data_IF_474216085231
#
_entry.id   IF_474216085231
#
_cell.length_a   1.000
_cell.length_b   1.000
_cell.length_c   1.000
_cell.angle_alpha   90.00
_cell.angle_beta   90.00
_cell.angle_gamma   90.00
#
_symmetry.space_group_name_H-M   'P 1'
#
loop_
_entity.id
_entity.type
_entity.pdbx_description
1 polymer ?
#
# COMPACT_ATOMS: atom_id res chain seq x y z
N UNK A 1 0.39 17.93 -33.59
CA UNK A 1 0.31 18.52 -31.88
C UNK A 1 0.83 16.99 -31.75
N UNK A 2 1.93 16.33 -30.78
CA UNK A 2 1.98 15.22 -29.94
C UNK A 2 1.53 15.63 -28.36
N UNK A 3 0.44 15.03 -27.89
CA UNK A 3 -0.26 15.85 -26.46
C UNK A 3 0.83 14.79 -25.77
N UNK A 4 1.91 15.86 -25.18
CA UNK A 4 2.37 15.49 -24.07
C UNK A 4 1.93 14.36 -23.13
N UNK A 5 1.94 13.18 -23.09
CA UNK A 5 1.24 12.64 -21.78
C UNK A 5 1.73 13.45 -20.64
N UNK A 6 0.20 13.45 -19.76
CA UNK A 6 1.14 14.44 -18.60
C UNK A 6 1.79 13.42 -17.63
N UNK A 7 2.85 13.14 -17.09
CA UNK A 7 2.98 12.11 -16.21
C UNK A 7 2.38 11.90 -15.23
N UNK A 8 2.07 10.34 -14.66
CA UNK A 8 1.64 10.10 -13.32
C UNK A 8 2.58 9.07 -13.26
N UNK A 9 1.35 8.73 -11.69
CA UNK A 9 2.20 7.73 -10.30
C UNK A 9 0.70 6.41 -11.06
N UNK A 10 1.09 5.34 -10.94
CA UNK A 10 0.06 4.07 -11.21
C UNK A 10 0.29 3.40 -9.66
N UNK A 11 -0.91 3.16 -8.93
CA UNK A 11 -0.94 1.88 -8.20
C UNK A 11 -1.49 0.89 -8.45
N UNK A 12 -1.20 0.01 -7.97
CA UNK A 12 -2.39 -1.43 -8.16
C UNK A 12 -1.80 -2.17 -6.62
N UNK A 13 -3.18 -2.38 -6.20
CA UNK A 13 -3.52 -3.69 -5.54
C UNK A 13 -5.21 -3.32 -5.33
N UNK A 14 -5.01 -4.05 -3.77
CA UNK A 14 -6.31 -4.44 -3.95
C UNK A 14 -7.23 -3.00 -2.32
N UNK A 15 -8.78 -2.88 -3.09
CA UNK A 15 -9.35 -1.54 -2.34
C UNK A 15 -10.14 -2.78 -1.53
N UNK A 16 -9.97 -2.25 -0.01
CA UNK A 16 -10.71 -3.12 0.98
C UNK A 16 -12.25 -2.24 1.34
N UNK A 17 -13.30 -2.90 1.74
CA UNK A 17 -14.64 -2.10 2.70
C UNK A 17 -14.39 -2.45 3.72
N UNK A 18 -14.31 -1.59 4.50
CA UNK A 18 -14.04 -1.82 6.05
C UNK A 18 -14.60 -1.85 6.86
N UNK A 19 -15.54 -2.75 7.90
CA UNK A 19 -16.93 -2.29 8.85
C UNK A 19 -16.43 -2.48 9.99
N UNK A 20 -16.28 -2.12 11.06
CA UNK A 20 -15.86 -1.87 12.49
C UNK A 20 -17.74 -1.67 13.63
N UNK A 21 -17.71 -2.56 14.62
CA UNK A 21 -18.83 -2.96 15.10
C UNK A 21 -17.95 -2.89 16.50
N UNK A 22 -18.30 -1.60 17.25
CA UNK A 22 -17.83 -1.05 18.39
C UNK A 22 -18.61 -1.02 19.52
N UNK A 23 -18.60 -2.48 20.73
CA UNK A 23 -19.72 -2.83 21.56
C UNK A 23 -19.48 -1.12 22.13
N UNK A 24 -21.09 -0.95 22.85
CA UNK A 24 -20.83 -0.07 24.18
C UNK A 24 -20.64 0.09 25.52
N UNK A 25 -20.31 -1.48 25.75
CA UNK A 25 -20.36 -2.31 27.10
C UNK A 25 -19.24 -3.72 26.59
N UNK A 26 -18.74 -4.17 28.50
CA UNK A 26 -17.89 -5.18 27.71
C UNK A 26 -18.41 -6.50 26.56
N UNK A 27 -17.96 -6.37 26.00
CA UNK A 27 -18.23 -7.37 24.51
C UNK A 27 -18.43 -8.62 25.52
N UNK A 28 -19.66 -9.36 25.25
CA UNK A 28 -20.42 -10.80 25.45
C UNK A 28 -20.60 -11.27 24.29
N UNK A 29 -19.77 -13.05 24.66
CA UNK A 29 -19.81 -13.84 23.58
C UNK A 29 -20.93 -14.49 23.19
N UNK A 30 -21.60 -14.75 22.49
CA UNK A 30 -23.02 -15.57 22.30
C UNK A 30 -24.17 -14.47 22.16
N UNK A 31 -23.65 -13.63 21.80
CA UNK A 31 -24.97 -12.46 22.76
C UNK A 31 -25.25 -11.28 21.40
N UNK A 32 -26.30 -10.63 21.31
CA UNK A 32 -26.33 -9.76 20.52
C UNK A 32 -25.78 -8.11 21.55
N UNK A 33 -24.43 -7.92 21.19
CA UNK A 33 -24.22 -6.60 21.74
C UNK A 33 -24.39 -5.32 21.49
N UNK A 34 -24.89 -4.34 22.26
CA UNK A 34 -25.26 -2.99 21.41
C UNK A 34 -24.20 -2.25 21.16
N UNK A 35 -24.18 -1.57 20.43
CA UNK A 35 -22.62 -0.47 19.96
C UNK A 35 -23.15 -0.06 18.35
N UNK A 36 -22.11 1.01 17.75
CA UNK A 36 -22.13 1.64 16.94
C UNK A 36 -21.64 0.49 15.58
N UNK A 37 -21.56 0.95 14.38
CA UNK A 37 -21.05 0.42 13.08
C UNK A 37 -20.32 1.99 12.66
N UNK A 38 -18.74 1.53 12.22
CA UNK A 38 -18.18 2.56 11.20
C UNK A 38 -17.53 2.20 10.24
N UNK A 39 -17.77 2.55 8.32
CA UNK A 39 -17.54 2.06 7.58
C UNK A 39 -16.72 2.93 7.10
N UNK A 40 -15.86 2.29 6.59
CA UNK A 40 -14.44 3.02 5.53
C UNK A 40 -13.39 2.34 4.73
N UNK A 41 -13.12 3.05 3.95
CA UNK A 41 -12.14 2.63 2.64
C UNK A 41 -10.94 2.41 3.07
N UNK A 42 -10.60 1.00 2.88
CA UNK A 42 -9.14 0.21 3.05
C UNK A 42 -8.26 -0.23 1.97
N UNK A 43 -7.09 -0.90 2.56
CA UNK A 43 -6.27 -1.08 1.55
C UNK A 43 -5.40 -0.08 1.71
N UNK A 44 -3.83 -0.79 2.12
CA UNK A 44 -2.79 0.19 1.89
C UNK A 44 -2.30 0.52 0.59
N UNK A 45 -2.37 -0.04 -0.82
CA UNK A 45 -2.53 0.56 -1.72
C UNK A 45 -3.73 1.49 -2.47
N UNK A 46 -4.89 1.48 -1.76
CA UNK A 46 -5.81 2.61 -1.94
C UNK A 46 -5.56 3.69 -1.10
N UNK A 47 -4.92 3.38 0.20
CA UNK A 47 -4.51 4.79 0.88
C UNK A 47 -3.57 5.27 0.31
N UNK A 48 -2.60 4.36 -0.04
CA UNK A 48 -1.63 5.33 -0.83
C UNK A 48 -2.04 6.27 -2.11
N UNK A 49 -2.74 5.62 -3.18
CA UNK A 49 -3.55 6.60 -4.22
C UNK A 49 -4.13 7.41 -3.54
N UNK A 50 -5.30 7.40 -2.47
CA UNK A 50 -5.79 8.24 -2.30
C UNK A 50 -5.54 9.90 -1.69
N UNK A 51 -3.79 8.87 -0.63
CA UNK A 51 -3.23 10.14 -0.54
C UNK A 51 -2.61 11.17 -1.28
N UNK A 52 -1.89 10.47 -2.31
CA UNK A 52 -1.21 10.97 -3.81
C UNK A 52 -2.53 12.51 -4.58
N UNK A 53 -3.48 11.40 -4.65
CA UNK A 53 -4.62 12.21 -5.12
C UNK A 53 -5.30 13.49 -4.32
N UNK A 54 -4.98 13.68 -2.95
CA UNK A 54 -5.27 14.27 -2.14
C UNK A 54 -4.52 15.65 -1.92
N UNK A 55 -2.79 15.33 -2.52
CA UNK A 55 -1.94 16.18 -2.20
C UNK A 55 -1.98 17.05 -3.59
N UNK A 56 -2.77 16.25 -4.34
CA UNK A 56 -2.90 16.98 -6.60
C UNK A 56 -1.81 16.11 -6.92
N UNK A 57 -1.48 15.13 -6.61
CA UNK A 57 -0.53 13.76 -7.95
C UNK A 57 -1.48 13.41 -8.71
N UNK A 58 -1.36 13.27 -9.93
CA UNK A 58 -1.53 12.73 -10.77
C UNK A 58 -1.52 11.26 -10.82
N UNK A 59 -2.52 10.81 -10.48
CA UNK A 59 -2.57 9.21 -9.86
C UNK A 59 -3.48 8.40 -10.59
N UNK A 60 -3.27 7.23 -10.83
CA UNK A 60 -4.21 6.40 -11.35
C UNK A 60 -3.78 5.19 -10.28
N UNK A 61 -5.28 4.50 -10.05
CA UNK A 61 -5.18 3.62 -9.36
C UNK A 61 -5.73 1.97 -9.97
N UNK A 62 -5.65 0.90 -10.35
CA UNK A 62 -5.55 -0.23 -10.59
C UNK A 62 -5.59 -1.21 -9.10
N UNK A 63 -7.30 -1.84 -9.35
CA UNK A 63 -7.66 -2.28 -8.21
C UNK A 63 -8.98 -3.55 -8.80
N UNK A 64 -9.42 -4.30 -7.90
CA UNK A 64 -10.23 -5.28 -8.23
C UNK A 64 -11.48 -5.06 -7.36
N UNK A 65 -12.62 -4.85 -8.08
CA UNK A 65 -13.62 -4.86 -6.75
C UNK A 65 -15.19 -5.88 -7.51
N UNK A 66 -16.12 -6.07 -6.62
CA UNK A 66 -17.12 -6.92 -7.29
C UNK A 66 -18.05 -5.41 -7.73
N UNK A 67 -19.02 -6.41 -8.55
CA UNK A 67 -20.29 -5.33 -8.84
C UNK A 67 -21.36 -5.34 -7.81
N UNK A 68 -20.95 -5.12 -6.69
CA UNK A 68 -22.09 -4.56 -5.40
C UNK A 68 -21.77 -3.30 -4.88
N UNK A 69 -22.57 -3.11 -4.30
CA UNK A 69 -22.91 -2.03 -3.38
C UNK A 69 -21.76 -1.19 -2.54
N UNK A 70 -20.60 -1.98 -2.32
CA UNK A 70 -19.50 -1.56 -1.55
C UNK A 70 -18.65 -1.46 -2.31
N UNK A 71 -18.48 -1.74 -4.06
CA UNK A 71 -17.16 -1.96 -5.15
C UNK A 71 -17.88 -0.24 -5.91
N UNK A 72 -19.32 -0.05 -5.66
CA UNK A 72 -19.77 1.19 -6.55
C UNK A 72 -19.35 2.17 -5.07
N UNK A 73 -19.75 2.34 -3.99
CA UNK A 73 -19.37 2.98 -2.85
C UNK A 73 -17.54 3.57 -3.04
N UNK A 74 -16.78 2.52 -3.65
CA UNK A 74 -15.24 2.90 -3.60
C UNK A 74 -15.04 3.42 -4.79
N UNK A 75 -15.34 3.25 -5.52
CA UNK A 75 -15.29 3.87 -6.78
C UNK A 75 -16.34 5.63 -7.18
N UNK A 76 -17.38 5.62 -6.12
CA UNK A 76 -17.77 6.75 -6.22
C UNK A 76 -17.04 7.65 -5.45
N UNK A 77 -16.44 7.61 -4.00
CA UNK A 77 -15.83 7.64 -3.41
C UNK A 77 -14.52 8.61 -4.29
N UNK A 78 -13.49 7.52 -4.93
CA UNK A 78 -12.39 7.96 -5.58
C UNK A 78 -12.52 8.77 -6.49
N UNK A 79 -13.82 8.88 -7.17
CA UNK A 79 -14.14 9.98 -8.57
C UNK A 79 -14.01 11.14 -7.52
N UNK A 80 -14.91 11.58 -6.64
CA UNK A 80 -14.87 12.65 -5.37
C UNK A 80 -13.53 13.10 -5.17
N UNK A 81 -12.47 12.25 -4.91
CA UNK A 81 -11.29 13.17 -5.07
C UNK A 81 -10.72 13.34 -6.07
N UNK A 82 -11.00 13.20 -7.05
CA UNK A 82 -10.16 12.69 -8.61
C UNK A 82 -9.18 11.99 -8.68
N UNK A 83 -9.00 10.80 -7.81
CA UNK A 83 -8.30 9.60 -8.27
C UNK A 83 -9.15 8.52 -9.71
N UNK A 84 -8.37 8.67 -10.15
CA UNK A 84 -8.79 7.51 -11.63
C UNK A 84 -8.52 5.99 -11.24
N UNK A 85 -9.26 5.51 -11.27
CA UNK A 85 -9.72 3.80 -11.61
C UNK A 85 -10.56 3.48 -12.14
N UNK A 86 -10.49 4.41 -12.93
CA UNK A 86 -11.16 3.60 -14.83
C UNK A 86 -10.49 2.06 -15.22
N UNK A 87 -9.27 2.23 -14.86
CA UNK A 87 -8.48 0.56 -15.07
C UNK A 87 -8.53 -0.72 -13.77
N UNK A 88 -9.33 0.02 -13.25
CA UNK A 88 -9.52 -1.23 -12.17
C UNK A 88 -10.73 -2.59 -12.84
N UNK A 89 -10.54 -3.61 -12.07
CA UNK A 89 -11.52 -4.53 -13.00
C UNK A 89 -12.70 -4.69 -11.82
N UNK A 90 -14.00 -4.69 -12.51
CA UNK A 90 -15.06 -4.66 -11.99
C UNK A 90 -15.58 -6.47 -12.15
N UNK A 91 -15.87 -7.14 -11.00
CA UNK A 91 -16.39 -9.02 -11.42
C UNK A 91 -17.74 -8.55 -11.33
N UNK A 92 -18.43 -9.30 -12.02
CA UNK A 92 -20.19 -9.18 -12.17
C UNK A 92 -20.21 -10.64 -11.12
N UNK A 93 -21.02 -10.71 -10.21
CA UNK A 93 -21.25 -11.71 -9.12
C UNK A 93 -20.49 -12.12 -8.15
N UNK A 94 -19.42 -11.29 -8.01
CA UNK A 94 -18.52 -11.72 -6.98
C UNK A 94 -18.40 -10.69 -5.83
N UNK A 95 -18.10 -10.74 -4.34
CA UNK A 95 -18.21 -9.67 -3.54
C UNK A 95 -16.90 -8.51 -3.71
N UNK A 96 -17.03 -7.63 -3.23
CA UNK A 96 -15.57 -6.90 -2.71
C UNK A 96 -15.22 -6.75 -1.97
N UNK A 97 -13.49 -6.95 -1.70
CA UNK A 97 -13.00 -7.29 -0.68
C UNK A 97 -13.40 -6.65 0.22
N UNK A 98 -13.55 -7.07 1.42
CA UNK A 98 -14.22 -6.84 3.12
C UNK A 98 -13.67 -7.00 3.54
N UNK A 99 -13.54 -6.33 4.79
CA UNK A 99 -12.88 -6.47 6.35
C UNK A 99 -14.19 -6.03 7.36
N UNK A 100 -14.30 -7.45 7.90
CA UNK A 100 -15.16 -7.03 9.36
C UNK A 100 -14.89 -7.47 10.63
N UNK A 101 -14.22 -5.87 11.45
CA UNK A 101 -13.92 -6.44 12.57
C UNK A 101 -14.86 -5.76 13.73
N UNK A 102 -14.63 -6.64 15.33
CA UNK A 102 -15.41 -6.09 16.22
C UNK A 102 -14.52 -5.65 16.90
N UNK A 103 -15.08 -4.73 18.14
CA UNK A 103 -13.89 -4.44 18.54
C UNK A 103 -14.93 -3.85 20.31
N UNK A 104 -13.99 -4.01 21.01
CA UNK A 104 -14.61 -3.73 22.33
C UNK A 104 -15.03 -2.21 22.81
N UNK A 105 -15.64 -1.94 23.63
CA UNK A 105 -15.59 -0.46 24.62
C UNK A 105 -14.54 0.41 24.82
N UNK A 106 -13.39 -0.30 25.22
CA UNK A 106 -11.99 0.02 24.92
C UNK A 106 -11.15 0.47 23.65
N UNK A 107 -11.26 -0.11 22.24
CA UNK A 107 -11.46 0.02 20.86
C UNK A 107 -10.51 -1.15 20.43
N UNK A 108 -10.17 -2.17 21.69
CA UNK A 108 -9.34 -3.35 21.73
C UNK A 108 -10.52 -4.85 20.64
N UNK A 109 -9.03 -5.28 19.38
CA UNK A 109 -10.25 -5.70 18.49
C UNK A 109 -10.52 -7.32 19.12
N UNK A 110 -11.62 -7.62 18.72
CA UNK A 110 -12.35 -9.17 19.57
C UNK A 110 -12.41 -10.03 18.62
N UNK A 111 -12.34 -9.59 17.65
CA UNK A 111 -12.89 -10.59 16.26
C UNK A 111 -12.51 -10.23 14.81
N UNK A 112 -11.88 -10.77 14.05
CA UNK A 112 -11.86 -10.03 12.66
C UNK A 112 -12.34 -11.21 11.67
N UNK A 113 -12.83 -10.26 10.48
CA UNK A 113 -13.04 -11.79 9.16
C UNK A 113 -12.46 -10.56 8.01
N UNK A 114 -11.69 -10.98 7.63
CA UNK A 114 -11.36 -10.47 5.89
C UNK A 114 -11.86 -12.12 4.22
N UNK A 115 -12.33 -10.92 3.68
CA UNK A 115 -13.01 -11.57 2.68
C UNK A 115 -12.26 -10.81 1.09
N UNK A 116 -11.15 -11.54 0.70
CA UNK A 116 -10.34 -11.20 -0.56
C UNK A 116 -10.30 -12.38 -1.48
N UNK A 117 -11.16 -12.98 -1.80
CA UNK A 117 -11.24 -14.25 -2.44
C UNK A 117 -11.30 -13.63 -3.77
N UNK A 118 -11.88 -12.44 -4.19
CA UNK A 118 -12.03 -11.83 -5.30
C UNK A 118 -10.20 -11.66 -6.73
N UNK A 119 -9.50 -11.64 -5.57
CA UNK A 119 -7.85 -11.55 -6.03
C UNK A 119 -7.27 -12.02 -7.23
N UNK A 120 -8.32 -13.79 -7.20
CA UNK A 120 -7.52 -14.75 -8.03
C UNK A 120 -8.31 -14.00 -9.36
N UNK A 121 -9.07 -13.13 -9.04
CA UNK A 121 -9.31 -12.82 -10.87
C UNK A 121 -8.26 -11.37 -11.18
N UNK A 122 -7.33 -11.03 -10.65
CA UNK A 122 -6.19 -10.22 -11.32
C UNK A 122 -5.07 -11.09 -11.91
N UNK A 123 -6.10 -12.09 -12.84
CA UNK A 123 -4.85 -12.79 -13.69
C UNK A 123 -3.68 -12.20 -14.24
N UNK A 124 -2.91 -12.75 -15.01
CA UNK A 124 -1.87 -12.29 -16.15
C UNK A 124 -2.60 -11.47 -17.03
N UNK A 125 -3.38 -12.29 -17.44
CA UNK A 125 -4.40 -11.97 -18.91
C UNK A 125 -4.79 -10.27 -18.56
N UNK A 126 -5.52 -10.12 -17.53
CA UNK A 126 -5.88 -8.89 -16.88
C UNK A 126 -4.80 -7.78 -16.76
N UNK A 127 -3.67 -7.81 -16.15
CA UNK A 127 -2.93 -7.35 -16.39
C UNK A 127 -2.38 -6.85 -17.45
N UNK A 128 -1.81 -8.19 -18.57
CA UNK A 128 -1.90 -7.98 -19.72
C UNK A 128 -2.76 -6.93 -20.72
N UNK A 129 -3.73 -6.83 -20.24
CA UNK A 129 -5.09 -5.70 -20.98
C UNK A 129 -4.21 -4.22 -20.45
N UNK A 130 -3.77 -4.18 -19.39
CA UNK A 130 -3.56 -2.72 -18.86
C UNK A 130 -2.14 -2.60 -19.29
N UNK A 131 -1.26 -3.11 -20.24
CA UNK A 131 0.04 -2.94 -20.55
C UNK A 131 0.23 -1.34 -20.72
N UNK A 132 -0.51 -0.68 -21.83
CA UNK A 132 -0.28 0.73 -22.31
C UNK A 132 -0.14 1.58 -21.19
N UNK A 133 -1.27 1.20 -19.91
CA UNK A 133 -1.06 1.91 -18.64
C UNK A 133 -0.20 2.07 -17.88
N UNK A 134 0.10 0.98 -17.54
CA UNK A 134 1.54 0.18 -16.99
C UNK A 134 3.12 1.11 -17.47
N UNK A 135 3.35 0.63 -19.07
CA UNK A 135 4.65 1.44 -19.16
C UNK A 135 4.41 2.44 -20.00
N UNK A 136 3.38 3.29 -19.23
CA UNK A 136 3.01 4.73 -19.37
C UNK A 136 3.68 5.64 -18.08
N UNK A 137 3.27 4.81 -16.98
CA UNK A 137 3.33 5.53 -15.86
C UNK A 137 4.73 5.66 -15.31
N UNK A 138 4.68 6.92 -14.97
CA UNK A 138 6.23 6.99 -14.15
C UNK A 138 6.81 6.44 -13.60
N UNK A 139 5.89 6.10 -12.39
CA UNK A 139 6.46 5.30 -11.05
C UNK A 139 5.43 4.07 -10.92
N UNK A 140 5.37 2.90 -10.61
CA UNK A 140 4.36 1.96 -10.38
C UNK A 140 4.43 1.35 -8.99
N UNK A 141 3.17 1.86 -8.15
CA UNK A 141 3.66 1.66 -6.61
C UNK A 141 2.76 0.28 -6.10
N UNK A 142 3.46 -0.35 -5.38
CA UNK A 142 3.12 -2.13 -4.78
C UNK A 142 2.93 -2.24 -3.01
N UNK A 143 1.74 -2.37 -3.02
CA UNK A 143 1.79 -2.92 -1.43
C UNK A 143 2.48 -5.06 -1.61
N UNK A 144 2.50 -5.21 -0.26
CA UNK A 144 2.83 -6.83 -0.47
C UNK A 144 1.62 -7.86 -0.04
N UNK A 145 0.54 -7.52 -0.79
CA UNK A 145 -0.81 -8.23 -0.17
C UNK A 145 -0.85 -9.41 -1.46
N UNK A 146 -0.53 -9.35 -2.97
CA UNK A 146 0.01 -9.75 -4.01
C UNK A 146 0.29 -10.01 -4.63
N UNK A 147 1.85 -11.04 -3.94
CA UNK A 147 3.16 -10.95 -4.38
C UNK A 147 3.44 -11.45 -6.04
N UNK A 148 1.92 -12.39 -6.53
CA UNK A 148 2.25 -13.18 -8.03
C UNK A 148 2.23 -12.21 -8.27
N UNK A 149 1.30 -11.21 -9.01
CA UNK A 149 0.56 -10.56 -9.36
C UNK A 149 1.86 -9.45 -9.32
N UNK A 150 3.06 -9.25 -8.30
CA UNK A 150 3.59 -8.51 -8.30
C UNK A 150 4.98 -8.93 -9.06
N UNK A 151 5.16 -10.25 -8.56
CA UNK A 151 6.40 -11.08 -9.30
C UNK A 151 6.17 -10.68 -10.83
N UNK A 152 5.20 -11.39 -11.53
CA UNK A 152 4.83 -10.94 -12.97
C UNK A 152 4.81 -9.88 -13.28
N UNK A 153 4.13 -8.36 -12.82
CA UNK A 153 4.08 -7.22 -13.32
C UNK A 153 6.16 -6.47 -13.14
N UNK A 154 6.74 -6.84 -12.11
CA UNK A 154 7.97 -6.37 -12.15
C UNK A 154 8.78 -7.12 -12.84
N UNK A 155 8.91 -8.15 -13.06
CA UNK A 155 9.64 -8.98 -13.93
C UNK A 155 9.25 -8.79 -15.47
N UNK A 156 7.78 -8.73 -16.15
CA UNK A 156 7.15 -8.49 -17.40
C UNK A 156 7.71 -6.93 -18.06
N UNK A 157 7.61 -5.99 -16.78
CA UNK A 157 7.86 -4.78 -17.19
C UNK A 157 8.98 -3.94 -16.58
N UNK A 158 10.29 -5.00 -16.08
CA UNK A 158 10.99 -4.31 -15.96
C UNK A 158 12.37 -3.43 -17.11
N UNK A 159 12.37 -2.07 -16.33
CA UNK A 159 12.94 -1.09 -17.70
C UNK A 159 12.09 -0.27 -18.29
N UNK A 160 10.34 -0.68 -18.01
CA UNK A 160 9.53 0.38 -18.49
C UNK A 160 8.74 1.85 -18.27
N UNK A 161 8.88 1.15 -16.58
CA UNK A 161 8.32 1.82 -15.55
C UNK A 161 8.94 1.47 -14.18
N UNK A 162 9.18 2.75 -13.33
CA UNK A 162 9.91 2.22 -11.87
C UNK A 162 9.00 2.03 -11.02
N UNK A 163 9.72 1.04 -10.34
CA UNK A 163 8.62 0.43 -9.46
C UNK A 163 8.92 0.74 -8.23
N UNK A 164 7.96 0.84 -6.75
CA UNK A 164 8.07 1.19 -5.56
C UNK A 164 6.89 0.25 -4.45
N UNK A 165 8.01 0.14 -3.29
CA UNK A 165 6.86 -0.96 -2.88
C UNK A 165 7.03 -0.72 -0.97
N UNK A 166 5.91 -0.77 -0.77
CA UNK A 166 5.71 -0.73 0.61
C UNK A 166 5.67 -2.51 1.25
N UNK A 167 6.10 -3.20 2.01
CA UNK A 167 6.41 -4.57 2.08
C UNK A 167 5.40 -4.69 3.47
N UNK A 168 4.43 -3.60 3.87
CA UNK A 168 3.23 -3.71 4.61
C UNK A 168 3.23 -4.34 6.23
N UNK A 169 4.15 -5.47 5.85
CA UNK A 169 4.86 -6.29 7.38
C UNK A 169 5.46 -7.03 7.16
N UNK A 170 6.02 -7.31 8.23
CA UNK A 170 7.23 -8.40 8.34
C UNK A 170 7.20 -9.81 7.39
N UNK A 171 5.77 -10.07 8.35
CA UNK A 171 5.36 -11.26 7.35
C UNK A 171 5.12 -11.56 5.81
N UNK A 172 4.35 -10.29 5.24
CA UNK A 172 4.31 -10.13 3.80
C UNK A 172 5.77 -9.91 3.70
N UNK A 173 6.57 -9.07 3.86
CA UNK A 173 8.09 -8.70 2.91
C UNK A 173 8.85 -10.03 2.43
N UNK A 174 9.02 -11.25 3.42
CA UNK A 174 9.15 -12.46 3.05
C UNK A 174 8.79 -12.57 2.19
N UNK A 175 7.66 -12.97 1.62
CA UNK A 175 6.98 -12.75 -0.12
C UNK A 175 7.91 -12.24 -0.73
N UNK A 176 7.78 -11.01 -1.45
CA UNK A 176 8.56 -10.29 -2.12
C UNK A 176 9.76 -9.88 -2.10
N UNK A 177 10.81 -10.63 -1.03
CA UNK A 177 11.95 -10.44 -0.51
C UNK A 177 13.10 -10.60 -2.17
N UNK A 178 12.52 -11.82 -2.48
CA UNK A 178 13.38 -12.14 -4.26
C UNK A 178 13.29 -11.45 -4.79
N UNK A 179 12.50 -9.95 -4.90
CA UNK A 179 12.12 -9.07 -6.31
C UNK A 179 12.53 -8.08 -6.00
N UNK A 180 13.41 -8.01 -4.53
CA UNK A 180 14.16 -6.42 -4.54
C UNK A 180 14.90 -5.87 -5.83
N UNK A 181 15.40 -7.13 -6.31
CA UNK A 181 16.52 -6.33 -7.05
C UNK A 181 15.23 -5.72 -8.74
N UNK A 182 14.54 -5.66 -8.50
CA UNK A 182 13.29 -5.01 -9.18
C UNK A 182 13.17 -3.55 -9.50
N UNK A 183 12.77 -3.32 -7.83
CA UNK A 183 12.57 -2.12 -7.21
C UNK A 183 13.64 -0.72 -7.46
N UNK A 184 12.40 0.18 -8.10
CA UNK A 184 13.76 1.69 -7.84
C UNK A 184 13.88 1.86 -6.37
N UNK A 185 12.58 2.16 -5.59
CA UNK A 185 12.53 2.53 -4.38
C UNK A 185 11.60 1.50 -3.08
N UNK A 186 11.83 1.28 -2.04
CA UNK A 186 11.48 0.43 -1.07
C UNK A 186 11.32 1.08 0.16
N UNK A 187 10.34 1.31 0.65
CA UNK A 187 9.69 1.32 2.21
C UNK A 187 9.57 0.77 3.14
N UNK A 188 10.19 0.20 3.60
CA UNK A 188 10.72 -0.86 4.84
C UNK A 188 10.28 -0.07 6.48
N UNK A 189 9.23 -0.57 7.22
CA UNK A 189 9.94 -0.01 8.54
C UNK A 189 10.61 -1.25 9.48
N UNK A 190 11.52 -1.01 10.70
CA UNK A 190 12.32 -1.61 10.95
C UNK A 190 12.61 -3.14 11.06
N UNK A 191 11.40 -3.30 11.15
CA UNK A 191 10.72 -4.77 11.33
C UNK A 191 11.18 -5.76 10.02
N UNK A 192 10.13 -4.73 9.23
CA UNK A 192 10.09 -5.44 7.77
C UNK A 192 11.96 -5.31 7.06
N UNK A 193 12.79 -4.26 7.19
CA UNK A 193 13.77 -3.92 6.96
C UNK A 193 14.46 -5.59 7.81
N UNK A 194 14.83 -5.64 8.43
CA UNK A 194 15.37 -6.91 9.27
C UNK A 194 15.10 -7.99 8.32
N UNK A 195 13.42 -8.45 7.99
CA UNK A 195 13.60 -9.42 7.18
C UNK A 195 13.86 -9.60 6.12
N UNK A 196 13.54 -8.33 5.26
CA UNK A 196 14.50 -8.20 4.10
C UNK A 196 15.80 -8.74 3.62
N UNK A 197 16.59 -8.17 5.01
CA UNK A 197 17.56 -7.65 5.03
C UNK A 197 18.07 -9.57 5.50
N UNK A 198 17.63 -10.27 6.15
CA UNK A 198 17.88 -11.39 7.05
C UNK A 198 18.50 -11.06 8.38
N UNK A 199 18.71 -9.95 8.55
CA UNK A 199 19.75 -10.10 9.89
C UNK A 199 18.54 -8.96 11.14
N UNK A 200 19.03 -8.57 12.31
CA UNK A 200 18.10 -8.29 13.22
C UNK A 200 18.45 -6.32 13.11
N UNK A 201 18.18 -5.63 13.52
CA UNK A 201 18.19 -4.41 13.67
C UNK A 201 17.77 -3.76 14.50
N UNK A 202 18.74 -3.28 15.59
CA UNK A 202 18.79 -2.71 16.63
C UNK A 202 19.22 -1.14 17.33
N UNK A 203 19.93 -0.98 16.29
CA UNK A 203 20.79 0.01 16.29
C UNK A 203 20.80 0.89 14.91
N UNK A 204 21.47 2.25 15.29
CA UNK A 204 21.32 3.04 14.29
C UNK A 204 22.43 2.23 13.01
N UNK A 205 23.60 1.98 13.50
CA UNK A 205 24.16 1.28 12.64
C UNK A 205 23.75 -0.07 11.92
N UNK A 206 23.13 -0.37 12.60
CA UNK A 206 22.08 -1.68 11.74
C UNK A 206 21.43 -1.49 10.88
N UNK A 207 20.71 -0.27 10.90
CA UNK A 207 20.07 0.57 10.16
C UNK A 207 20.46 1.24 8.75
N UNK A 208 21.72 1.88 8.83
CA UNK A 208 23.07 1.89 7.52
C UNK A 208 23.19 0.59 7.00
N UNK A 209 23.24 -0.41 7.78
CA UNK A 209 23.92 -1.70 7.18
C UNK A 209 22.73 -1.76 6.59
N UNK A 210 21.54 -2.16 6.96
CA UNK A 210 20.28 -2.50 5.64
C UNK A 210 19.68 -1.62 5.14
N UNK A 211 19.94 -0.04 4.73
CA UNK A 211 20.42 0.28 3.70
C UNK A 211 21.57 0.31 2.39
N UNK A 212 22.63 -0.12 3.09
CA UNK A 212 23.75 -0.30 2.25
C UNK A 212 23.07 -1.80 1.39
N UNK A 213 22.93 -2.71 2.55
CA UNK A 213 21.96 -4.19 1.91
C UNK A 213 21.24 -3.97 0.70
N UNK A 214 20.26 -3.16 1.25
CA UNK A 214 18.83 -2.90 0.30
C UNK A 214 19.96 -2.15 -0.80
N UNK A 215 20.32 -1.25 -1.23
CA UNK A 215 21.04 -0.87 -2.45
C UNK A 215 22.19 -1.90 -3.16
N UNK A 216 23.00 -3.23 -2.68
CA UNK A 216 23.99 -3.46 -2.93
C UNK A 216 22.70 -4.45 -3.96
N UNK A 217 21.32 -5.04 -3.23
CA UNK A 217 20.17 -5.85 -4.05
C UNK A 217 19.50 -5.08 -4.99
N UNK A 218 20.47 -4.21 -5.38
CA UNK A 218 19.59 -3.44 -6.84
C UNK A 218 18.75 -2.18 -6.53
N UNK A 219 18.39 -1.95 -5.37
CA UNK A 219 17.38 -0.89 -5.19
C UNK A 219 18.48 0.32 -5.26
N UNK A 220 17.75 1.66 -5.37
CA UNK A 220 18.22 2.35 -5.79
C UNK A 220 18.15 3.85 -5.01
N UNK A 221 16.94 3.49 -3.98
CA UNK A 221 16.23 4.45 -3.24
C UNK A 221 15.68 3.60 -1.69
N UNK A 222 15.96 3.68 -0.84
CA UNK A 222 15.57 3.05 0.42
C UNK A 222 15.25 4.03 1.40
N UNK A 223 14.18 3.92 2.32
CA UNK A 223 13.71 5.11 3.02
C UNK A 223 13.00 3.65 4.41
N UNK A 224 13.68 4.06 5.62
CA UNK A 224 13.29 3.05 6.57
C UNK A 224 12.87 3.67 7.48
N UNK A 225 12.06 3.76 8.10
CA UNK A 225 10.59 4.31 8.78
C UNK A 225 11.09 3.34 10.10
N UNK A 226 11.89 4.68 11.56
CA UNK A 226 12.09 4.43 12.50
C UNK A 226 11.07 4.91 13.63
N UNK A 227 9.90 5.07 13.23
CA UNK A 227 8.95 5.65 14.43
C UNK A 227 8.67 7.15 14.93
N UNK A 228 9.38 7.46 16.09
CA UNK A 228 9.32 8.60 16.55
C UNK A 228 10.31 9.29 16.53
N UNK A 229 11.78 8.42 15.77
CA UNK A 229 13.15 8.64 15.28
C UNK A 229 12.88 9.17 14.38
N UNK A 230 11.61 9.10 13.24
CA UNK A 230 12.11 9.99 11.93
C UNK A 230 11.87 8.64 10.84
N UNK A 231 12.82 9.09 9.76
CA UNK A 231 12.92 8.22 8.63
C UNK A 231 14.79 8.47 8.64
N UNK A 232 15.16 6.74 8.28
CA UNK A 232 16.29 6.71 7.64
C UNK A 232 15.83 6.41 5.99
N UNK A 233 16.93 7.33 5.20
CA UNK A 233 17.17 7.26 3.67
C UNK A 233 18.24 7.27 3.34
N UNK A 234 18.62 6.50 2.25
CA UNK A 234 19.78 6.27 1.61
C UNK A 234 19.76 5.95 -0.13
N UNK A 235 20.61 6.66 -0.74
CA UNK A 235 20.96 5.87 -2.68
C UNK A 235 22.36 6.00 -2.64
N UNK A 236 22.58 6.14 -3.94
CA UNK A 236 23.73 5.88 -4.21
C UNK A 236 24.82 7.29 -4.01
N UNK A 237 24.23 8.02 -3.49
CA UNK A 237 24.87 9.66 -3.84
C UNK A 237 24.74 10.16 -2.01
N UNK A 238 24.18 9.80 -1.55
CA UNK A 238 23.46 10.67 -0.32
C UNK A 238 22.74 9.32 0.77
N UNK A 239 23.19 9.82 2.34
CA UNK A 239 21.78 8.83 3.27
C UNK A 239 22.21 9.74 4.42
N UNK A 240 20.85 9.54 5.08
CA UNK A 240 20.79 10.30 6.40
C UNK A 240 19.60 10.00 7.15
N UNK A 241 19.24 11.31 8.23
CA UNK A 241 17.92 10.97 9.14
C UNK A 241 17.29 11.86 8.91
N UNK A 242 15.94 11.95 8.80
CA UNK A 242 14.72 13.21 8.29
C UNK A 242 13.98 13.03 10.13
N UNK A 243 14.15 13.97 10.79
CA UNK A 243 13.29 13.75 12.28
C UNK A 243 12.13 14.45 11.72
N UNK A 244 11.49 13.73 12.48
CA UNK A 244 9.68 14.19 12.57
C UNK A 244 9.54 15.68 12.80
N UNK A 245 9.00 16.36 12.57
CA UNK A 245 8.17 17.84 13.24
C UNK A 245 7.87 17.64 14.45
N UNK A 246 7.80 18.20 15.52
CA UNK A 246 6.85 18.24 16.97
C UNK A 246 5.48 18.07 16.99
N UNK A 247 4.60 16.74 16.84
CA UNK A 247 3.67 16.45 16.26
C UNK A 247 2.65 15.94 17.62
N UNK A 248 1.48 16.78 17.73
CA UNK A 248 0.41 15.49 19.26
C UNK A 248 0.27 14.48 18.15
N UNK A 249 0.59 13.39 18.27
CA UNK A 249 0.22 11.93 17.59
C UNK A 249 -1.29 11.47 18.44
N UNK A 250 -2.19 11.57 17.23
CA UNK A 250 -3.51 10.76 18.00
C UNK A 250 -3.28 9.83 17.31
N UNK A 251 -3.11 9.24 16.23
CA UNK A 251 -3.31 8.11 15.60
C UNK A 251 -2.16 7.84 14.27
N UNK A 252 -1.80 6.24 14.67
CA UNK A 252 -0.35 6.11 13.61
C UNK A 252 -0.86 5.62 12.27
N UNK A 253 -2.09 4.86 12.38
CA UNK A 253 -2.78 4.44 11.27
C UNK A 253 -2.71 5.15 9.86
N UNK A 254 -2.09 4.42 8.66
CA UNK A 254 -1.93 5.33 7.87
C UNK A 254 -0.93 6.24 7.98
N UNK A 255 0.17 5.59 8.10
CA UNK A 255 1.11 7.02 8.53
C UNK A 255 2.39 6.70 7.29
N UNK A 256 2.88 5.28 7.17
CA UNK A 256 3.30 4.58 6.46
C UNK A 256 2.98 4.37 4.81
N UNK A 257 1.46 4.67 4.73
CA UNK A 257 0.83 5.42 3.40
C UNK A 257 0.66 6.34 3.06
N UNK A 258 0.65 7.48 4.03
CA UNK A 258 1.05 9.06 3.59
C UNK A 258 1.92 9.27 3.21
N UNK A 259 2.90 8.89 3.85
CA UNK A 259 4.67 8.72 3.95
C UNK A 259 4.73 8.47 2.32
N UNK A 260 4.77 7.14 2.06
CA UNK A 260 4.78 6.84 0.31
C UNK A 260 4.30 7.45 -0.37
N UNK A 261 2.51 8.31 0.07
CA UNK A 261 2.22 8.85 -1.17
C UNK A 261 2.81 10.33 -1.24
N UNK A 262 3.68 10.82 0.04
CA UNK A 262 4.65 11.80 -0.04
C UNK A 262 5.77 11.61 -0.83
N UNK A 263 6.57 10.68 -1.40
CA UNK A 263 7.26 10.36 -2.48
C UNK A 263 7.12 10.64 -3.17
N UNK A 264 5.96 9.81 -3.89
CA UNK A 264 4.99 9.35 -5.16
C UNK A 264 4.87 10.90 -5.47
N UNK A 265 4.42 12.16 -4.41
CA UNK A 265 3.82 13.42 -4.85
C UNK A 265 5.04 14.65 -5.37
N UNK A 266 6.52 13.75 -4.55
CA UNK A 266 7.59 14.32 -4.58
C UNK A 266 8.38 14.07 -6.10
N UNK A 267 8.09 12.31 -6.24
CA UNK A 267 8.68 11.62 -7.82
C UNK A 267 7.87 12.71 -9.07
N UNK A 268 8.70 13.10 -10.05
CA UNK A 268 8.16 13.98 -11.27
C UNK A 268 7.02 13.00 -11.74
#
# INVERSE_FOLDING_TARGET
MKHKHEAYNLVFGISIYDIFGFTSSSYRSHDSNPGRVKVSFGGVCRNIAENMARVGGNTKFISILGNDEKGKSILQHAKSMGLDMSHSLVVEGASTPTYVAILDENGEMVSAIVDINIDQYMTEAFIDSKAKVIESAEYMFFDADNPSSIEYIVKKYAGKTKFVLDPVSAAKAQHVKHLLPYFHTVKPNRHEAAVLCGFEIKTIDDIRRAGSHLLELGVKDVFISLDADGVYYCNQHDEGIIKPNDVKVVNVTGAGDSFIAGIGYAYP
#
